data_IF_437003408233
#
_entry.id   IF_437003408233
#
_cell.length_a   1.000
_cell.length_b   1.000
_cell.length_c   1.000
_cell.angle_alpha   90.00
_cell.angle_beta   90.00
_cell.angle_gamma   90.00
#
_symmetry.space_group_name_H-M   'P 1'
#
loop_
_entity.id
_entity.type
_entity.pdbx_description
1 polymer ?
#
# COMPACT_ATOMS: atom_id res chain seq x y z
N UNK A 1 17.21 6.87 1.78
CA UNK A 1 17.04 7.05 3.05
C UNK A 1 16.04 8.62 3.08
N UNK A 2 14.61 8.18 3.21
CA UNK A 2 13.44 9.38 3.74
C UNK A 2 13.81 10.64 3.73
N UNK A 3 13.46 11.85 2.62
CA UNK A 3 13.58 12.65 2.76
C UNK A 3 13.01 13.87 4.17
N UNK A 4 14.20 14.33 5.05
CA UNK A 4 13.74 15.03 6.16
C UNK A 4 12.43 15.87 5.87
N UNK A 5 12.27 16.70 4.43
CA UNK A 5 11.13 17.66 4.42
C UNK A 5 9.80 16.70 4.39
N UNK A 6 9.81 15.29 3.45
CA UNK A 6 8.39 14.32 3.58
C UNK A 6 8.31 13.91 4.86
N UNK A 7 9.27 13.49 5.77
CA UNK A 7 9.07 13.29 7.00
C UNK A 7 7.87 14.16 7.57
N UNK A 8 8.51 15.46 7.51
CA UNK A 8 7.59 16.74 8.61
C UNK A 8 5.93 16.77 7.60
N UNK A 9 6.40 16.95 6.67
CA UNK A 9 4.63 16.96 5.67
C UNK A 9 3.64 15.68 6.38
N UNK A 10 4.16 14.14 6.18
CA UNK A 10 3.16 13.32 6.76
C UNK A 10 3.18 13.60 8.27
N UNK A 11 4.39 14.30 9.13
CA UNK A 11 3.76 14.47 10.58
C UNK A 11 2.58 15.62 10.46
N UNK A 12 3.10 16.73 9.61
CA UNK A 12 2.00 17.88 9.84
C UNK A 12 0.63 17.56 9.28
N UNK A 13 0.02 16.47 8.23
CA UNK A 13 -1.00 15.77 7.71
C UNK A 13 -1.39 14.85 8.95
N UNK A 14 -0.57 14.27 10.29
CA UNK A 14 -1.20 13.77 11.21
C UNK A 14 -1.68 14.61 11.91
N UNK A 15 -0.82 15.83 12.40
CA UNK A 15 -1.17 16.58 13.60
C UNK A 15 -2.38 17.28 12.83
N UNK A 16 -3.02 17.97 11.80
CA UNK A 16 -3.92 18.32 11.48
C UNK A 16 -5.08 17.23 11.63
N UNK A 17 -5.04 15.99 11.67
CA UNK A 17 -6.14 14.99 11.71
C UNK A 17 -6.27 14.48 13.35
N UNK A 18 -5.42 14.34 14.48
CA UNK A 18 -5.24 14.37 15.50
C UNK A 18 -6.25 14.90 16.45
N UNK A 19 -6.90 15.88 16.41
CA UNK A 19 -7.81 16.37 17.08
C UNK A 19 -9.71 15.70 16.20
N UNK A 20 -9.52 15.54 15.34
CA UNK A 20 -10.86 15.05 14.25
C UNK A 20 -10.85 13.48 14.18
N UNK A 21 -9.63 12.79 14.36
CA UNK A 21 -9.70 11.34 13.73
C UNK A 21 -8.76 10.73 15.31
N UNK A 22 -9.05 10.58 15.99
CA UNK A 22 -8.25 10.16 17.21
C UNK A 22 -7.69 8.74 16.81
N UNK A 23 -8.32 7.93 16.23
CA UNK A 23 -7.73 6.78 16.05
C UNK A 23 -6.79 6.48 14.82
N UNK A 24 -5.54 6.26 14.95
CA UNK A 24 -3.92 6.64 14.03
C UNK A 24 -4.24 5.44 13.05
N UNK A 25 -5.13 4.54 13.07
CA UNK A 25 -4.96 3.81 11.86
C UNK A 25 -6.16 4.79 10.90
N UNK A 26 -7.22 5.08 11.75
CA UNK A 26 -7.71 6.00 10.87
C UNK A 26 -6.95 7.19 10.11
N UNK A 27 -5.91 7.71 10.72
CA UNK A 27 -5.86 8.97 10.54
C UNK A 27 -4.77 8.37 9.19
N UNK A 28 -4.10 7.42 8.97
CA UNK A 28 -2.71 6.93 7.64
C UNK A 28 -4.05 6.28 6.80
N UNK A 29 -5.10 6.18 7.58
CA UNK A 29 -5.83 5.73 5.86
C UNK A 29 -6.50 6.82 5.09
N UNK A 30 -6.52 7.88 6.15
CA UNK A 30 -7.47 8.96 5.43
C UNK A 30 -5.96 9.62 4.53
N UNK A 31 -5.03 9.90 5.04
CA UNK A 31 -3.31 10.52 4.46
C UNK A 31 -3.49 9.83 3.13
N UNK A 32 -3.40 8.37 3.14
CA UNK A 32 -3.32 7.44 2.37
C UNK A 32 -4.02 7.55 1.20
N UNK A 33 -5.74 7.57 1.12
CA UNK A 33 -6.69 7.63 0.49
C UNK A 33 -6.52 9.49 -0.12
N UNK A 34 -6.11 10.03 0.58
CA UNK A 34 -5.96 11.73 -0.11
C UNK A 34 -4.54 11.42 -0.97
N UNK A 35 -3.40 11.08 -0.63
CA UNK A 35 -2.60 10.85 -1.42
C UNK A 35 -2.28 10.23 -2.65
N UNK A 36 -3.50 9.34 -2.65
CA UNK A 36 -3.45 8.40 -4.02
C UNK A 36 -4.42 9.04 -4.48
N UNK A 37 -5.19 9.76 -4.32
CA UNK A 37 -6.43 10.71 -4.84
C UNK A 37 -5.24 11.66 -5.76
N UNK A 38 -4.65 12.26 -5.25
CA UNK A 38 -3.65 13.38 -5.76
C UNK A 38 -2.68 12.67 -7.27
N UNK A 39 -2.19 11.52 -6.47
CA UNK A 39 -0.98 11.33 -7.34
C UNK A 39 -1.87 10.53 -9.10
N UNK A 40 -3.39 10.33 -8.65
CA UNK A 40 -4.18 9.83 -9.85
C UNK A 40 -4.20 11.16 -10.65
N UNK A 41 -4.49 12.32 -10.28
CA UNK A 41 -4.53 13.64 -10.87
C UNK A 41 -3.04 13.63 -11.57
N UNK A 42 -2.56 13.58 -11.14
CA UNK A 42 -0.42 14.23 -10.98
C UNK A 42 -0.38 13.82 -12.17
N UNK A 43 -0.73 12.08 -12.52
CA UNK A 43 -0.61 10.91 -13.69
C UNK A 43 -1.47 11.57 -14.87
N UNK A 44 -2.56 12.37 -14.58
CA UNK A 44 -3.73 12.42 -15.73
C UNK A 44 -2.67 14.05 -16.15
N UNK A 45 -1.84 14.71 -15.56
CA UNK A 45 -1.36 15.83 -15.86
C UNK A 45 -0.52 15.70 -16.25
N UNK A 46 0.58 14.87 -15.63
CA UNK A 46 1.68 14.03 -16.77
C UNK A 46 1.73 13.77 -18.24
N UNK A 47 0.33 13.09 -18.18
CA UNK A 47 -0.08 12.50 -19.11
C UNK A 47 -0.29 13.83 -20.28
N UNK A 48 -0.79 14.26 -20.19
CA UNK A 48 -1.58 15.78 -20.90
C UNK A 48 -0.27 16.35 -21.52
N UNK A 49 0.92 16.87 -20.70
CA UNK A 49 1.79 17.52 -20.74
C UNK A 49 2.80 16.57 -21.99
N UNK A 50 3.02 15.17 -21.80
CA UNK A 50 3.47 14.67 -22.91
C UNK A 50 2.44 14.18 -24.21
N UNK A 51 0.99 15.49 -24.57
CA UNK A 51 0.56 15.28 -25.66
C UNK A 51 -0.46 14.20 -25.23
N UNK A 52 -0.63 13.63 -24.44
CA UNK A 52 -1.91 12.42 -24.43
C UNK A 52 -2.92 13.33 -24.12
N UNK A 53 -4.28 12.53 -22.95
CA UNK A 53 -5.19 13.22 -22.48
C UNK A 53 -5.65 12.10 -21.07
N UNK A 54 -5.99 13.04 -19.99
CA UNK A 54 -6.57 12.21 -18.95
C UNK A 54 -6.96 11.16 -19.27
N UNK A 55 -6.18 10.01 -18.20
CA UNK A 55 -7.11 8.69 -18.74
C UNK A 55 -7.87 8.04 -17.10
N UNK A 56 -7.92 8.76 -15.91
CA UNK A 56 -8.52 8.40 -14.75
C UNK A 56 -10.09 9.16 -14.40
N UNK A 57 -9.32 10.69 -14.77
CA UNK A 57 -10.84 11.91 -14.37
C UNK A 57 -11.40 12.14 -15.62
N UNK A 58 -12.44 10.92 -16.62
CA UNK A 58 -12.49 11.77 -17.93
C UNK A 58 -14.20 12.21 -17.44
N UNK A 59 -14.74 12.69 -18.46
CA UNK A 59 -16.10 12.73 -18.90
C UNK A 59 -16.66 13.47 -17.79
N UNK A 60 -17.65 13.04 -16.93
CA UNK A 60 -18.44 13.35 -15.32
C UNK A 60 -16.74 13.79 -14.08
N UNK A 61 -16.31 12.34 -14.46
CA UNK A 61 -15.71 12.42 -13.47
C UNK A 61 -14.20 13.65 -13.56
N UNK A 62 -14.05 14.47 -14.42
CA UNK A 62 -13.68 15.79 -14.76
C UNK A 62 -13.17 16.79 -13.63
N UNK A 63 -14.48 17.17 -13.39
CA UNK A 63 -14.96 17.71 -11.63
C UNK A 63 -14.21 17.54 -10.81
N UNK A 64 -13.86 16.23 -10.55
CA UNK A 64 -13.03 15.61 -8.99
C UNK A 64 -11.70 15.50 -9.29
N UNK A 65 -11.22 15.21 -10.63
CA UNK A 65 -9.52 15.93 -10.44
C UNK A 65 -9.17 16.69 -9.49
N UNK A 66 -7.86 16.31 -9.30
CA UNK A 66 -7.73 17.17 -7.58
C UNK A 66 -6.98 18.74 -7.86
N UNK A 67 -6.69 18.43 -9.00
CA UNK A 67 -6.49 19.92 -10.25
C UNK A 67 -7.57 21.14 -9.65
N UNK A 68 -8.77 20.31 -9.84
CA UNK A 68 -10.16 20.45 -10.34
C UNK A 68 -10.94 21.15 -9.06
N UNK A 69 -10.54 20.44 -7.56
CA UNK A 69 -10.82 20.61 -6.35
C UNK A 69 -10.50 21.74 -6.12
N UNK A 70 -8.83 21.64 -6.07
CA UNK A 70 -7.72 22.62 -5.74
C UNK A 70 -7.81 24.13 -6.26
N UNK A 71 -8.84 24.27 -7.27
CA UNK A 71 -9.28 25.33 -8.19
C UNK A 71 -9.15 26.37 -7.01
N UNK A 72 -8.30 27.62 -7.16
CA UNK A 72 -8.65 29.08 -6.34
C UNK A 72 -10.10 29.42 -6.57
N UNK A 73 -10.51 29.23 -7.54
CA UNK A 73 -12.22 29.80 -7.64
C UNK A 73 -13.23 29.03 -7.02
N UNK A 74 -13.07 28.01 -6.12
CA UNK A 74 -13.46 26.94 -5.63
C UNK A 74 -13.66 27.58 -3.86
N UNK A 75 -14.43 27.77 -3.23
CA UNK A 75 -14.31 28.14 -1.67
C UNK A 75 -13.99 26.86 -0.86
N UNK A 76 -13.86 26.81 0.49
CA UNK A 76 -13.22 25.85 1.16
C UNK A 76 -14.29 24.59 1.13
N UNK A 77 -15.89 25.28 1.41
CA UNK A 77 -16.84 24.28 1.30
C UNK A 77 -17.20 23.25 -0.52
N UNK A 78 -16.71 24.27 -0.99
CA UNK A 78 -16.84 23.28 -2.29
C UNK A 78 -15.82 22.31 -2.16
N UNK A 79 -14.89 23.20 -2.07
CA UNK A 79 -13.70 21.96 -1.88
C UNK A 79 -13.93 20.53 -1.37
N UNK A 80 -14.17 20.97 -0.20
CA UNK A 80 -14.31 19.96 0.74
C UNK A 80 -15.98 18.88 0.76
N UNK A 81 -16.66 19.66 -0.13
CA UNK A 81 -18.12 18.94 -0.81
C UNK A 81 -17.61 18.20 -2.01
N UNK A 82 -16.40 18.49 -3.09
CA UNK A 82 -16.34 17.76 -4.17
C UNK A 82 -15.11 16.19 -3.83
N UNK A 83 -14.63 16.75 -2.70
CA UNK A 83 -13.35 16.30 -2.33
C UNK A 83 -14.56 14.56 -1.75
N UNK A 84 -15.19 15.03 -1.02
CA UNK A 84 -16.13 13.66 -0.16
C UNK A 84 -16.70 12.75 -1.27
N UNK A 85 -17.98 14.01 -2.18
CA UNK A 85 -18.30 13.36 -3.51
C UNK A 85 -17.64 12.56 -4.30
N UNK A 86 -16.00 13.18 -4.66
CA UNK A 86 -15.22 12.67 -5.61
C UNK A 86 -14.89 10.90 -4.87
N UNK A 87 -14.58 10.81 -3.89
CA UNK A 87 -14.00 9.99 -2.65
C UNK A 87 -15.04 8.75 -3.10
N UNK A 88 -16.49 9.03 -3.11
CA UNK A 88 -17.79 8.10 -3.13
C UNK A 88 -17.53 7.18 -4.91
N UNK A 89 -17.34 8.42 -5.41
CA UNK A 89 -17.78 8.57 -6.80
C UNK A 89 -16.22 7.50 -7.86
N UNK A 90 -15.56 7.83 -6.77
CA UNK A 90 -14.42 6.72 -7.65
C UNK A 90 -14.45 5.43 -7.32
N UNK A 91 -15.10 4.68 -6.46
CA UNK A 91 -15.64 3.07 -6.87
C UNK A 91 -16.76 2.58 -7.50
N UNK A 92 -16.94 3.97 -8.06
CA UNK A 92 -17.88 3.66 -9.36
C UNK A 92 -17.52 3.98 -10.78
N UNK A 93 -15.96 4.88 -10.51
CA UNK A 93 -15.87 5.15 -11.87
C UNK A 93 -15.18 4.44 -12.87
N UNK A 94 -15.78 4.04 -14.35
CA UNK A 94 -14.99 2.95 -14.61
C UNK A 94 -13.99 3.56 -15.62
N UNK A 95 -13.37 4.47 -15.68
CA UNK A 95 -12.36 5.07 -16.09
C UNK A 95 -10.83 4.25 -15.06
N UNK A 96 -11.56 3.86 -14.10
CA UNK A 96 -10.35 3.49 -12.81
C UNK A 96 -9.85 2.19 -13.40
N UNK A 97 -8.84 1.55 -13.17
CA UNK A 97 -8.15 0.13 -13.06
C UNK A 97 -9.06 -0.27 -11.48
N UNK A 98 -9.38 -1.76 -11.63
CA UNK A 98 -9.74 -1.98 -10.18
C UNK A 98 -9.32 -1.81 -8.87
N UNK A 99 -7.88 -1.87 -9.01
CA UNK A 99 -7.05 -1.38 -8.09
C UNK A 99 -7.06 -0.43 -7.57
N UNK A 100 -7.46 0.84 -8.36
CA UNK A 100 -7.81 1.88 -7.75
C UNK A 100 -9.39 2.44 -7.05
N UNK A 101 -10.53 1.48 -8.09
CA UNK A 101 -11.78 1.18 -7.47
C UNK A 101 -11.65 0.35 -6.03
N UNK A 102 -10.82 -0.50 -6.00
CA UNK A 102 -10.52 -0.94 -4.31
C UNK A 102 -10.00 -0.48 -3.47
N UNK A 103 -9.15 1.02 -3.50
CA UNK A 103 -8.49 1.24 -2.59
C UNK A 103 -9.69 2.64 -2.23
N UNK A 104 -10.23 2.87 -2.58
CA UNK A 104 -11.74 3.89 -2.79
C UNK A 104 -13.21 2.94 -1.83
N UNK A 105 -12.73 1.77 -2.24
CA UNK A 105 -14.17 0.73 -1.45
C UNK A 105 -14.23 1.07 0.12
N UNK A 106 -14.98 1.48 0.37
CA UNK A 106 -15.70 1.81 1.84
C UNK A 106 -15.01 3.04 2.79
N UNK A 107 -13.92 3.28 1.67
CA UNK A 107 -13.41 4.68 2.31
C UNK A 107 -14.57 5.90 2.60
N UNK A 108 -14.24 6.97 3.59
CA UNK A 108 -15.41 7.82 3.86
C UNK A 108 -14.69 9.30 4.80
N UNK A 109 -15.18 9.93 4.97
CA UNK A 109 -14.53 11.06 5.47
C UNK A 109 -15.28 11.17 7.00
N UNK A 110 -14.09 10.97 7.86
CA UNK A 110 -15.20 10.96 9.49
C UNK A 110 -15.09 11.70 10.21
N UNK A 111 -15.04 12.94 9.29
CA UNK A 111 -15.10 14.51 9.69
C UNK A 111 -15.75 15.41 8.42
N UNK A 112 -16.43 16.10 9.66
CA UNK A 112 -17.61 17.10 8.86
C UNK A 112 -17.22 18.70 8.83
N UNK A 113 -15.76 19.13 9.71
CA UNK A 113 -15.87 20.26 9.27
C UNK A 113 -14.81 20.72 8.47
N UNK A 114 -15.13 21.74 7.74
CA UNK A 114 -15.05 22.17 6.50
C UNK A 114 -13.18 22.83 6.33
N UNK A 115 -13.29 23.34 7.97
CA UNK A 115 -11.81 24.05 7.71
C UNK A 115 -10.99 23.15 7.93
N UNK A 116 -10.98 22.62 9.07
CA UNK A 116 -9.74 20.89 9.09
C UNK A 116 -9.40 20.25 7.77
N UNK A 117 -10.51 20.23 7.06
CA UNK A 117 -10.47 19.34 5.88
C UNK A 117 -10.37 20.18 4.49
N UNK A 118 -10.17 21.46 4.96
CA UNK A 118 -9.22 22.35 3.46
C UNK A 118 -8.17 22.52 3.93
N UNK A 119 -7.89 22.47 5.56
CA UNK A 119 -6.18 22.40 5.82
C UNK A 119 -5.62 21.68 5.20
N UNK A 120 -6.22 19.74 5.48
CA UNK A 120 -5.88 18.85 5.34
C UNK A 120 -5.21 18.70 3.78
N UNK A 121 -6.15 19.34 2.99
CA UNK A 121 -6.46 19.07 1.61
C UNK A 121 -5.18 20.15 0.94
N UNK A 122 -5.23 21.27 1.34
CA UNK A 122 -3.96 22.04 1.05
C UNK A 122 -2.84 21.29 1.22
N UNK A 123 -2.51 20.87 2.59
CA UNK A 123 -1.07 19.94 2.98
C UNK A 123 -0.48 18.82 2.19
N UNK A 124 -1.48 18.20 2.13
CA UNK A 124 -1.34 16.89 0.58
C UNK A 124 -1.65 18.03 -0.65
N UNK A 125 -2.12 18.62 -1.21
CA UNK A 125 -1.90 19.72 -2.38
C UNK A 125 -0.51 19.93 -2.34
N UNK A 126 0.08 20.61 -1.38
CA UNK A 126 1.67 20.73 -1.42
C UNK A 126 2.99 19.55 -1.11
N UNK A 127 2.38 18.87 -1.19
CA UNK A 127 2.99 17.27 -0.81
C UNK A 127 3.89 17.23 -2.32
N UNK A 128 4.83 17.68 -2.37
CA UNK A 128 5.95 17.07 -3.77
C UNK A 128 6.50 16.12 -3.72
N UNK A 129 6.80 15.26 -5.04
CA UNK A 129 8.11 13.71 -5.11
C UNK A 129 7.84 13.83 -6.78
N UNK A 130 9.62 13.35 -6.82
CA UNK A 130 9.50 13.59 -8.09
C UNK A 130 9.35 12.49 -8.81
N UNK A 131 9.24 11.03 -8.55
CA UNK A 131 9.04 10.05 -8.62
C UNK A 131 7.88 9.21 -7.96
N UNK A 132 7.32 8.01 -8.37
CA UNK A 132 6.18 7.47 -7.34
C UNK A 132 6.81 6.24 -6.49
N UNK A 133 7.99 5.98 -6.85
CA UNK A 133 9.36 5.39 -5.76
C UNK A 133 8.78 6.32 -4.63
N UNK A 134 9.28 8.21 -4.44
CA UNK A 134 9.61 9.20 -3.23
C UNK A 134 8.13 8.20 -2.65
N UNK A 135 7.21 8.92 -3.60
CA UNK A 135 5.69 8.72 -2.89
C UNK A 135 5.42 7.11 -2.13
N UNK A 136 6.10 6.32 -3.18
CA UNK A 136 6.23 4.88 -1.85
C UNK A 136 6.86 4.61 -0.71
N UNK A 137 8.01 5.26 -0.80
CA UNK A 137 8.83 5.16 0.57
C UNK A 137 8.10 6.62 1.56
N UNK A 138 7.06 7.52 1.06
CA UNK A 138 6.65 8.54 2.56
C UNK A 138 5.46 7.74 2.56
N UNK A 139 4.91 6.79 2.11
CA UNK A 139 3.97 5.79 2.53
C UNK A 139 4.66 4.70 3.29
N UNK A 140 5.22 4.25 3.26
CA UNK A 140 5.98 3.20 4.22
C UNK A 140 6.66 3.95 5.06
N UNK A 141 7.11 4.88 4.93
CA UNK A 141 7.01 5.82 6.73
C UNK A 141 5.65 5.84 7.11
N UNK A 142 4.56 6.70 6.78
CA UNK A 142 3.48 6.40 6.53
C UNK A 142 2.75 5.12 7.75
N UNK A 143 2.74 4.36 7.10
CA UNK A 143 2.78 2.87 7.57
C UNK A 143 3.87 2.41 9.17
N UNK A 144 4.77 2.94 9.24
CA UNK A 144 5.71 2.92 10.08
C UNK A 144 5.16 3.08 10.93
N UNK A 145 4.41 4.65 11.36
CA UNK A 145 3.92 5.03 12.56
C UNK A 145 2.78 4.19 12.77
N UNK A 146 2.19 3.88 12.10
CA UNK A 146 0.94 2.78 12.41
C UNK A 146 1.35 1.63 13.46
N UNK A 147 2.63 0.93 12.99
CA UNK A 147 2.68 0.18 13.62
C UNK A 147 3.44 0.33 15.31
N UNK A 148 4.10 1.83 15.06
CA UNK A 148 4.88 1.95 16.52
C UNK A 148 3.86 2.22 17.66
N UNK A 149 2.17 2.73 17.56
CA UNK A 149 1.52 2.81 18.43
C UNK A 149 0.67 1.69 19.49
N UNK A 150 1.09 -0.07 18.97
CA UNK A 150 0.84 -0.71 19.68
C UNK A 150 -0.62 -1.06 19.79
N UNK A 151 -1.46 -0.79 18.46
CA UNK A 151 -2.83 -1.14 18.50
C UNK A 151 -2.82 -3.03 18.34
N UNK A 152 -3.61 -3.67 19.44
CA UNK A 152 -3.24 -5.28 19.97
C UNK A 152 -3.14 -5.72 18.70
N UNK A 153 -2.46 -6.55 18.45
CA UNK A 153 -1.80 -7.60 17.71
C UNK A 153 -1.08 -7.61 16.01
N UNK A 154 -1.18 -6.40 15.48
CA UNK A 154 -0.75 -6.11 14.58
C UNK A 154 0.62 -5.36 14.94
N UNK A 155 1.71 -6.41 14.74
CA UNK A 155 3.47 -6.05 14.84
C UNK A 155 3.85 -6.11 13.58
N UNK A 156 3.95 -4.88 13.10
CA UNK A 156 4.79 -4.77 12.27
C UNK A 156 6.23 -5.08 12.56
N UNK A 157 6.96 -5.99 10.97
CA UNK A 157 8.35 -6.23 11.53
C UNK A 157 9.41 -4.74 11.27
N UNK A 158 10.15 -4.54 12.08
CA UNK A 158 11.17 -3.45 11.85
C UNK A 158 12.02 -3.81 10.49
N UNK A 159 11.75 -2.44 10.09
CA UNK A 159 12.57 -2.43 8.42
C UNK A 159 13.98 -3.04 8.85
N UNK A 160 14.83 -2.57 9.22
CA UNK A 160 16.15 -3.31 9.41
C UNK A 160 16.23 -4.69 9.77
N UNK A 161 15.73 -5.15 10.18
CA UNK A 161 15.27 -6.60 10.37
C UNK A 161 14.75 -7.56 9.23
N UNK A 162 13.85 -6.45 8.82
CA UNK A 162 13.52 -7.31 7.39
C UNK A 162 14.68 -7.18 6.30
N UNK A 163 15.33 -5.90 6.45
CA UNK A 163 16.31 -6.04 4.73
C UNK A 163 17.34 -7.20 5.81
N UNK A 164 17.77 -7.10 6.82
CA UNK A 164 18.68 -7.97 7.61
C UNK A 164 18.19 -9.75 7.16
N UNK A 165 16.82 -9.87 7.46
CA UNK A 165 16.71 -11.23 6.32
C UNK A 165 16.32 -11.40 5.21
N UNK A 166 15.95 -10.67 4.23
CA UNK A 166 16.15 -10.36 2.82
C UNK A 166 17.73 -10.44 2.59
N UNK A 167 18.96 -9.46 3.26
CA UNK A 167 20.33 -9.94 2.87
C UNK A 167 20.65 -11.50 2.85
N UNK A 168 20.09 -11.74 3.79
CA UNK A 168 20.90 -13.15 4.09
C UNK A 168 20.26 -14.29 3.34
N UNK A 169 19.09 -14.20 2.54
CA UNK A 169 18.41 -14.67 1.95
C UNK A 169 18.72 -15.03 0.83
N UNK A 170 19.10 -13.81 -0.17
CA UNK A 170 19.79 -12.49 -1.12
C UNK A 170 18.93 -13.72 -2.32
N UNK A 171 17.39 -13.13 -2.73
CA UNK A 171 16.43 -13.41 -3.16
C UNK A 171 17.02 -12.93 -5.06
N UNK A 172 17.16 -13.52 -5.90
CA UNK A 172 17.25 -13.08 -7.48
C UNK A 172 16.06 -12.80 -8.29
N UNK A 173 16.67 -12.31 -8.98
CA UNK A 173 15.57 -11.74 -10.16
C UNK A 173 14.41 -12.89 -10.85
N UNK A 174 14.91 -14.14 -10.86
CA UNK A 174 14.20 -15.02 -11.28
C UNK A 174 13.29 -15.82 -9.86
N UNK A 175 13.61 -15.64 -9.06
CA UNK A 175 13.03 -16.26 -7.58
C UNK A 175 11.40 -15.75 -7.65
N UNK A 176 10.44 -16.65 -7.30
CA UNK A 176 9.06 -16.22 -6.64
C UNK A 176 9.47 -16.68 -5.46
N UNK A 177 8.67 -15.02 -5.06
CA UNK A 177 8.38 -14.88 -3.32
C UNK A 177 7.10 -14.81 -3.21
N UNK A 178 6.92 -15.53 -1.77
CA UNK A 178 5.83 -15.16 -1.11
C UNK A 178 6.08 -14.59 0.67
N UNK A 179 4.79 -14.00 1.05
CA UNK A 179 4.64 -13.57 2.28
C UNK A 179 3.39 -14.06 2.61
N UNK A 180 3.31 -14.75 3.56
CA UNK A 180 1.64 -15.54 3.69
C UNK A 180 0.85 -15.21 4.74
N UNK A 181 1.85 -13.82 5.16
CA UNK A 181 0.83 -12.53 6.17
C UNK A 181 1.66 -11.61 6.21
N UNK A 182 1.41 -10.76 4.62
CA UNK A 182 2.21 -10.03 4.31
C UNK A 182 1.67 -8.59 4.84
N UNK A 183 0.65 -8.17 5.68
CA UNK A 183 0.49 -7.26 6.20
C UNK A 183 0.52 -6.14 4.95
N UNK A 184 1.95 -5.22 5.15
CA UNK A 184 1.70 -4.20 4.45
C UNK A 184 2.68 -4.64 3.47
N UNK A 185 2.80 -5.52 3.06
CA UNK A 185 3.93 -6.11 2.04
C UNK A 185 5.58 -6.11 1.97
N UNK A 186 6.02 -5.56 3.59
CA UNK A 186 7.44 -5.11 3.81
C UNK A 186 8.26 -5.77 3.60
N UNK A 187 8.29 -7.09 3.57
CA UNK A 187 9.37 -8.25 3.08
C UNK A 187 9.39 -8.36 1.61
N UNK A 188 8.07 -8.13 0.76
CA UNK A 188 8.08 -8.40 -0.71
C UNK A 188 8.94 -6.98 -1.28
N UNK A 189 8.89 -6.17 -0.42
CA UNK A 189 9.13 -4.40 -1.51
C UNK A 189 10.49 -4.63 -0.82
N UNK A 190 11.07 -5.11 0.20
CA UNK A 190 12.24 -5.27 0.70
C UNK A 190 13.30 -6.18 -0.43
N UNK A 191 12.93 -7.09 -0.70
CA UNK A 191 13.03 -8.32 -1.54
C UNK A 191 13.11 -7.67 -2.91
N UNK A 192 12.45 -7.21 -3.31
CA UNK A 192 12.30 -6.21 -4.52
C UNK A 192 13.41 -4.79 -4.80
N UNK A 193 13.70 -4.22 -3.61
CA UNK A 193 14.88 -2.91 -3.65
C UNK A 193 15.77 -4.28 -3.35
N UNK A 194 16.18 -4.74 -2.77
CA UNK A 194 17.76 -5.91 -2.94
C UNK A 194 18.00 -6.34 -4.34
N UNK A 195 16.91 -7.04 -4.84
CA UNK A 195 17.19 -7.63 -6.30
C UNK A 195 17.89 -6.22 -7.10
N UNK A 196 16.74 -5.40 -7.25
CA UNK A 196 17.30 -3.89 -8.04
C UNK A 196 18.49 -3.92 -7.68
N UNK A 197 18.80 -3.46 -6.43
CA UNK A 197 20.01 -3.35 -5.68
C UNK A 197 21.49 -3.83 -6.26
N UNK A 198 21.34 -5.08 -6.33
CA UNK A 198 22.33 -5.98 -6.70
C UNK A 198 22.47 -6.05 -8.35
N UNK A 199 20.77 -5.97 -8.88
CA UNK A 199 21.50 -5.49 -10.45
C UNK A 199 21.93 -4.09 -11.15
N UNK A 200 22.79 -3.42 -10.27
CA UNK A 200 23.42 -1.81 -10.95
C UNK A 200 24.95 -2.17 -11.44
N UNK A 201 24.84 -2.11 -12.20
CA UNK A 201 26.71 -1.66 -13.21
C UNK A 201 27.14 -0.83 -12.35
N UNK A 202 28.34 -0.87 -12.27
CA UNK A 202 29.73 0.30 -11.27
C UNK A 202 28.87 1.82 -11.74
N UNK A 203 28.29 2.06 -12.40
CA UNK A 203 27.81 3.37 -12.81
C UNK A 203 26.72 3.68 -12.18
N UNK A 204 26.17 2.30 -11.36
CA UNK A 204 24.59 2.38 -10.60
C UNK A 204 23.40 2.36 -11.31
N UNK A 205 23.55 2.40 -13.12
CA UNK A 205 22.70 1.77 -14.14
C UNK A 205 22.35 0.40 -13.83
N UNK A 206 20.67 0.30 -14.46
CA UNK A 206 20.04 -1.24 -14.12
C UNK A 206 20.34 -1.85 -15.22
N UNK A 207 20.86 -3.14 -14.74
CA UNK A 207 21.12 -4.05 -15.73
C UNK A 207 19.87 -4.87 -16.28
N UNK A 208 18.92 -4.73 -15.00
CA UNK A 208 17.86 -5.63 -15.24
C UNK A 208 16.84 -5.09 -16.88
N UNK A 209 16.66 -6.20 -17.73
CA UNK A 209 16.24 -5.77 -19.11
C UNK A 209 14.50 -5.87 -18.70
N UNK A 210 13.91 -4.82 -19.67
CA UNK A 210 12.52 -4.91 -19.51
C UNK A 210 11.61 -5.93 -19.35
N UNK A 211 11.99 -7.10 -19.59
CA UNK A 211 11.55 -8.57 -19.05
C UNK A 211 11.78 -9.18 -18.05
N UNK A 212 12.95 -8.89 -17.74
CA UNK A 212 13.55 -9.13 -16.16
C UNK A 212 12.74 -8.42 -15.31
N UNK A 213 12.28 -7.18 -15.25
CA UNK A 213 11.22 -6.04 -15.29
C UNK A 213 10.07 -6.30 -14.96
N UNK A 214 9.57 -6.94 -15.50
CA UNK A 214 8.48 -7.50 -16.00
C UNK A 214 7.84 -8.90 -15.15
N UNK A 215 8.80 -9.83 -15.55
CA UNK A 215 8.94 -11.36 -15.12
C UNK A 215 8.64 -10.94 -13.47
N UNK A 216 9.74 -10.23 -12.77
CA UNK A 216 10.02 -9.86 -11.26
C UNK A 216 8.89 -9.11 -10.57
N UNK A 217 7.95 -8.69 -11.57
CA UNK A 217 6.65 -8.27 -11.39
C UNK A 217 5.60 -8.96 -11.18
N UNK A 218 5.57 -10.36 -11.56
CA UNK A 218 4.44 -11.23 -11.76
C UNK A 218 5.19 -12.49 -10.50
N UNK A 219 6.46 -12.44 -10.24
CA UNK A 219 6.97 -13.52 -9.19
C UNK A 219 6.64 -13.32 -7.69
N UNK A 220 5.72 -11.61 -7.34
CA UNK A 220 5.75 -11.53 -5.88
C UNK A 220 4.51 -11.86 -5.64
N UNK A 221 3.82 -12.73 -4.83
CA UNK A 221 2.85 -12.85 -4.02
C UNK A 221 2.80 -12.58 -2.67
N UNK A 222 1.61 -12.12 -2.02
CA UNK A 222 1.18 -12.00 -0.82
C UNK A 222 -0.05 -12.26 0.02
N UNK A 223 -0.36 -13.14 1.06
CA UNK A 223 -1.92 -12.78 1.90
C UNK A 223 -1.86 -12.29 2.79
N UNK A 224 -2.80 -12.17 3.14
CA UNK A 224 -3.34 -11.49 4.36
C UNK A 224 -5.03 -11.66 4.26
N UNK A 225 -5.20 -11.97 5.63
CA UNK A 225 -6.48 -12.39 6.16
C UNK A 225 -7.48 -10.96 6.06
N UNK A 226 -6.47 -9.98 6.66
CA UNK A 226 -7.42 -8.43 6.58
C UNK A 226 -7.67 -7.89 5.17
N UNK A 227 -8.71 -7.29 4.92
CA UNK A 227 -9.35 -7.02 4.10
C UNK A 227 -8.69 -5.42 3.85
N UNK A 228 -7.92 -4.61 4.61
CA UNK A 228 -7.56 -3.72 5.00
C UNK A 228 -6.03 -3.74 4.69
N UNK A 229 -4.93 -4.66 4.98
CA UNK A 229 -3.95 -4.97 5.19
C UNK A 229 -3.90 -5.09 3.44
N UNK A 230 -4.74 -6.00 2.95
CA UNK A 230 -4.66 -6.45 1.36
C UNK A 230 -4.85 -4.67 0.41
N UNK A 231 -5.09 -4.13 0.96
CA UNK A 231 -5.47 -2.79 -0.06
C UNK A 231 -4.54 -1.78 0.43
N UNK A 232 -4.31 -1.68 2.00
CA UNK A 232 -2.76 -0.47 2.17
C UNK A 232 -1.42 -1.60 1.22
N UNK A 233 -1.49 -2.89 1.36
CA UNK A 233 -0.30 -3.34 0.66
C UNK A 233 -0.52 -3.43 -0.87
N UNK A 234 -1.32 -4.06 -1.33
CA UNK A 234 -1.62 -3.18 -2.83
C UNK A 234 -1.21 -1.89 -3.65
N UNK A 235 -1.79 -1.05 -2.55
CA UNK A 235 -0.74 0.24 -3.35
C UNK A 235 0.60 0.85 -2.66
N UNK A 236 0.88 -0.33 -1.60
CA UNK A 236 2.55 0.40 -1.37
C UNK A 236 3.07 -0.69 -2.44
N UNK A 237 2.75 -1.66 -2.53
CA UNK A 237 3.31 -2.65 -4.23
C UNK A 237 2.98 -1.66 -5.45
N UNK A 238 2.28 -1.26 -5.32
CA UNK A 238 1.69 0.01 -7.00
C UNK A 238 2.61 0.75 -6.85
N UNK A 239 2.95 1.68 -5.78
CA UNK A 239 3.66 2.72 -5.41
C UNK A 239 5.27 2.33 -5.76
N UNK A 240 5.64 1.38 -5.53
CA UNK A 240 7.17 0.19 -5.84
C UNK A 240 6.85 -0.20 -7.43
N UNK A 241 5.88 -0.14 -8.49
CA UNK A 241 6.68 -0.17 -9.63
C UNK A 241 5.09 -2.03 -9.98
N UNK A 242 4.49 -2.16 -9.17
CA UNK A 242 3.92 -3.55 -9.86
C UNK A 242 2.58 -3.25 -9.90
N UNK A 243 2.59 -3.30 -11.57
CA UNK A 243 1.08 -2.39 -11.58
C UNK A 243 -0.22 -3.39 -11.72
N UNK A 244 0.12 -4.69 -10.99
CA UNK A 244 -1.06 -5.53 -10.72
C UNK A 244 -0.59 -6.71 -9.66
N UNK A 245 -0.14 -5.58 -8.57
CA UNK A 245 -0.17 -6.52 -7.45
C UNK A 245 -0.88 -7.79 -7.14
N UNK A 246 0.04 -8.83 -7.09
CA UNK A 246 -0.74 -10.37 -6.14
C UNK A 246 -1.18 -10.18 -5.07
N UNK A 247 -1.73 -10.05 -4.44
CA UNK A 247 -2.08 -9.43 -3.18
C UNK A 247 -3.86 -10.25 -3.13
N UNK A 248 -3.61 -10.94 -1.88
CA UNK A 248 -4.33 -11.87 -2.02
C UNK A 248 -5.54 -11.45 -0.85
N UNK A 249 -6.47 -11.42 -0.38
CA UNK A 249 -7.32 -11.58 0.75
C UNK A 249 -7.23 -13.26 0.94
N UNK A 250 -6.50 -13.59 2.22
CA UNK A 250 -6.50 -15.38 1.81
C UNK A 250 -6.19 -15.45 3.50
N UNK A 251 -6.81 -16.43 4.32
CA UNK A 251 -6.42 -16.91 5.13
C UNK A 251 -5.83 -18.20 5.53
N UNK A 252 -4.58 -18.09 5.65
CA UNK A 252 -3.30 -18.99 5.28
C UNK A 252 -3.86 -20.64 6.42
N UNK A 253 -4.41 -20.18 7.60
CA UNK A 253 -4.81 -21.01 8.50
C UNK A 253 -6.40 -22.36 8.14
N UNK A 254 -6.88 -21.58 7.03
CA UNK A 254 -8.17 -22.27 6.90
C UNK A 254 -8.82 -22.75 5.52
N UNK A 255 -8.35 -22.14 4.49
CA UNK A 255 -8.14 -21.87 3.44
C UNK A 255 -7.45 -22.77 2.74
N UNK A 256 -8.10 -23.62 1.39
CA UNK A 256 -7.49 -23.82 0.82
C UNK A 256 -7.11 -23.95 -0.37
N UNK A 257 -7.95 -22.67 -1.42
CA UNK A 257 -7.76 -22.59 -2.60
C UNK A 257 -5.85 -22.25 -2.96
N UNK A 258 -5.01 -22.07 -2.28
CA UNK A 258 -3.69 -21.32 -2.88
C UNK A 258 -2.89 -22.79 -1.77
N UNK A 259 -3.30 -23.58 -1.25
CA UNK A 259 -2.30 -24.47 -0.53
C UNK A 259 -1.44 -25.08 -1.28
N UNK A 260 -1.52 -25.45 -2.64
CA UNK A 260 -0.91 -26.10 -3.75
C UNK A 260 0.09 -25.27 -3.81
N UNK A 261 0.25 -23.55 -3.89
CA UNK A 261 1.08 -23.05 -4.28
C UNK A 261 2.63 -23.17 -4.06
N UNK A 262 3.59 -23.02 -4.91
CA UNK A 262 4.93 -23.49 -4.00
C UNK A 262 5.65 -22.14 -4.96
N UNK A 263 6.59 -21.66 -3.94
CA UNK A 263 7.37 -20.87 -4.26
C UNK A 263 9.34 -21.03 -3.65
N UNK A 264 10.19 -20.12 -4.50
CA UNK A 264 11.95 -20.33 -4.34
C UNK A 264 11.97 -19.45 -2.85
N UNK A 265 10.96 -18.85 -2.26
CA UNK A 265 11.56 -17.88 -0.94
C UNK A 265 10.43 -17.86 -0.85
N UNK A 266 10.33 -18.31 0.68
CA UNK A 266 9.01 -17.69 1.44
C UNK A 266 9.30 -16.75 2.58
N UNK A 267 8.94 -15.63 2.97
CA UNK A 267 9.58 -14.85 4.00
C UNK A 267 8.47 -13.70 5.24
N UNK A 268 8.23 -14.62 6.51
CA UNK A 268 7.03 -14.18 6.94
C UNK A 268 7.43 -14.08 8.24
N UNK A 269 6.39 -13.07 9.36
CA UNK A 269 6.73 -12.37 9.98
C UNK A 269 4.98 -12.76 10.73
N UNK A 270 4.39 -14.31 10.90
CA UNK A 270 3.48 -14.37 11.19
C UNK A 270 2.58 -13.85 12.76
N UNK A 271 1.53 -14.12 12.67
CA UNK A 271 0.95 -13.39 13.73
C UNK A 271 1.28 -14.75 15.08
N UNK A 272 1.62 -14.24 16.27
CA UNK A 272 1.83 -14.91 17.26
C UNK A 272 0.47 -14.83 18.76
N UNK A 273 -0.27 -16.17 18.21
CA UNK A 273 -1.94 -16.06 18.83
C UNK A 273 -2.30 -17.51 18.42
N UNK A 274 -3.15 -17.99 19.59
CA UNK A 274 -3.89 -19.01 19.70
C UNK A 274 -5.46 -18.54 18.67
N UNK A 275 -5.76 -18.78 17.57
CA UNK A 275 -7.32 -18.87 17.14
C UNK A 275 -8.05 -18.49 17.87
N UNK A 276 -8.67 -17.88 17.56
CA UNK A 276 -10.00 -17.49 18.85
C UNK A 276 -11.24 -17.41 18.08
N UNK A 277 -12.71 -17.83 19.01
CA UNK A 277 -13.82 -18.36 17.98
C UNK A 277 -13.78 -19.18 17.26
N UNK A 278 -13.15 -20.82 17.87
CA UNK A 278 -13.88 -21.68 16.90
C UNK A 278 -12.81 -21.94 15.85
N UNK A 279 -12.10 -21.18 15.44
CA UNK A 279 -11.11 -20.69 14.54
C UNK A 279 -10.67 -22.56 14.68
N UNK A 280 -10.97 -23.60 13.83
CA UNK A 280 -10.46 -24.68 13.04
C UNK A 280 -9.10 -24.74 12.00
N UNK A 281 -8.25 -24.43 11.97
CA UNK A 281 -7.06 -25.33 11.44
C UNK A 281 -7.09 -26.47 9.94
N UNK A 282 -7.13 -25.97 8.91
CA UNK A 282 -7.86 -27.17 7.93
C UNK A 282 -7.00 -28.28 7.81
N UNK A 283 -7.53 -29.37 8.04
CA UNK A 283 -6.75 -31.02 8.02
C UNK A 283 -5.85 -31.34 7.35
N UNK A 284 -4.83 -30.56 6.30
CA UNK A 284 -3.66 -30.18 5.47
C UNK A 284 -2.72 -30.58 6.62
N UNK A 285 -2.87 -28.96 7.86
CA UNK A 285 -1.88 -29.58 8.60
C UNK A 285 -1.20 -30.74 9.02
N UNK A 286 -0.13 -31.28 8.91
CA UNK A 286 0.84 -32.07 9.49
C UNK A 286 0.95 -31.93 11.40
N UNK A 287 1.06 -30.92 11.47
CA UNK A 287 1.13 -30.59 12.97
C UNK A 287 -0.04 -30.29 13.36
N UNK A 288 -1.01 -30.77 14.83
CA UNK A 288 -1.83 -30.33 14.94
C UNK A 288 -1.19 -29.63 16.19
N UNK A 289 -1.54 -28.09 15.92
CA UNK A 289 -1.31 -27.01 17.16
C UNK A 289 -1.99 -26.09 17.05
N UNK A 290 -2.15 -25.36 18.24
CA UNK A 290 -3.63 -24.48 18.93
C UNK A 290 -2.96 -23.10 18.37
N UNK A 291 -1.48 -22.58 17.61
CA UNK A 291 -0.38 -21.68 17.75
C UNK A 291 -0.37 -21.36 16.37
N UNK A 292 -0.64 -20.42 16.27
CA UNK A 292 -0.84 -19.84 14.44
C UNK A 292 0.84 -19.90 14.31
N UNK A 293 1.71 -19.40 15.04
CA UNK A 293 2.97 -19.67 14.17
C UNK A 293 3.71 -20.69 14.03
N UNK A 294 2.83 -22.00 14.94
CA UNK A 294 3.31 -23.31 14.40
C UNK A 294 3.30 -23.75 13.50
N UNK A 295 1.83 -23.51 12.96
CA UNK A 295 1.14 -23.77 12.40
C UNK A 295 1.36 -22.83 10.23
N UNK A 296 1.82 -21.62 10.56
CA UNK A 296 2.85 -20.70 10.10
C UNK A 296 4.11 -21.66 9.62
N UNK A 297 4.76 -22.35 10.37
CA UNK A 297 5.78 -23.20 9.88
C UNK A 297 5.98 -24.52 9.41
N UNK A 298 4.38 -25.11 9.65
CA UNK A 298 4.45 -26.56 8.94
C UNK A 298 3.54 -26.07 7.56
N UNK A 299 3.22 -24.86 7.48
CA UNK A 299 2.86 -24.19 5.71
C UNK A 299 3.91 -23.85 5.43
N UNK A 300 4.55 -23.35 5.70
CA UNK A 300 6.22 -23.13 4.82
C UNK A 300 6.96 -24.08 4.43
N UNK A 301 7.00 -25.27 5.15
CA UNK A 301 7.93 -26.34 5.31
C UNK A 301 7.39 -27.59 4.02
#
# INVERSE_FOLDING_TARGET
MLNFDVKRKINTLRDILVGKVPDPKAQVEQITIALIYKFMDDMDLEGIDFGGSREFFKEEYEKYAWSKIMDTENSGQQRAFLYAEGIEKMTTNPHLPQLFRDIFRGAYIPYRDPETLNMFLKEVGDFKYDHSEELGNAFEYLLSIMGSQGDAGQFRTPRHIIDMMVEIVDPKKTDTILDPACGTAGFLISSYKHIREKNRDKDGNSTLSADDRKSMAENFAGYDISPDMVRLSRVNMYLHKFAKPKIYEYDTLTSLDRWDENFDIILANPPFMTPKGGIIPHNRYRVKAKRSEVLFIDYIA
#
